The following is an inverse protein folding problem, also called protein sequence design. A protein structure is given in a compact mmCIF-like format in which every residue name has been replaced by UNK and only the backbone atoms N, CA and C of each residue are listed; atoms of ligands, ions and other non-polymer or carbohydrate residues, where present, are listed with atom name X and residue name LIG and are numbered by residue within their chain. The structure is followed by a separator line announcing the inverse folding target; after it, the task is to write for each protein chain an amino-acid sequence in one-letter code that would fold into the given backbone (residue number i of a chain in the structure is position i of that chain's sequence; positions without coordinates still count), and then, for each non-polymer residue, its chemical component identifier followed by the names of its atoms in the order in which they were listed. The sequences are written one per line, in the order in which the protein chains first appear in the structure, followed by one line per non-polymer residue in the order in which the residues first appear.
data_IF_871344853741
#
_entry.id   IF_871344853741
#
_cell.length_a   1.000
_cell.length_b   1.000
_cell.length_c   1.000
_cell.angle_alpha   90.00
_cell.angle_beta   90.00
_cell.angle_gamma   90.00
#
_symmetry.space_group_name_H-M   'P 1'
#
loop_
_entity.id
_entity.type
_entity.pdbx_description
1 polymer ?
#
# COMPACT_ATOMS: atom_id res chain seq x y z
N UNK A 1 62.70 -28.52 21.90
CA UNK A 1 61.36 -27.96 22.31
C UNK A 1 60.86 -26.98 22.44
N UNK A 2 60.07 -26.07 21.70
CA UNK A 2 60.00 -24.51 21.35
C UNK A 2 58.64 -24.58 21.33
N UNK A 3 58.06 -24.19 22.71
CA UNK A 3 56.61 -23.94 22.56
C UNK A 3 56.33 -22.10 21.90
N UNK A 4 55.38 -22.43 20.55
CA UNK A 4 54.94 -21.05 20.29
C UNK A 4 53.61 -21.14 20.95
N UNK A 5 53.75 -19.90 21.72
CA UNK A 5 52.09 -19.29 22.17
C UNK A 5 51.86 -18.43 20.96
N UNK A 6 51.10 -19.27 20.43
CA UNK A 6 49.87 -18.28 19.46
C UNK A 6 48.92 -17.44 20.31
N UNK A 7 48.99 -16.25 20.45
CA UNK A 7 48.30 -14.63 20.42
C UNK A 7 46.70 -15.02 19.91
N UNK A 8 45.89 -15.24 20.43
CA UNK A 8 44.28 -15.30 19.53
C UNK A 8 43.90 -13.90 19.48
N UNK A 9 43.99 -13.53 18.24
CA UNK A 9 43.66 -12.06 18.28
C UNK A 9 42.13 -11.78 18.15
N UNK A 10 41.36 -11.10 19.85
CA UNK A 10 39.94 -11.43 19.69
C UNK A 10 39.61 -10.61 18.44
N UNK A 11 38.91 -10.96 17.26
CA UNK A 11 38.36 -10.22 16.56
C UNK A 11 37.26 -9.45 16.97
N UNK A 12 37.02 -7.92 17.23
CA UNK A 12 36.45 -7.77 17.91
C UNK A 12 34.93 -7.76 17.18
N UNK A 13 34.21 -8.13 17.99
CA UNK A 13 32.65 -8.14 17.29
C UNK A 13 32.11 -6.70 17.36
N UNK A 14 32.26 -6.48 15.55
CA UNK A 14 31.47 -5.40 15.72
C UNK A 14 29.69 -4.59 16.67
N UNK A 15 30.23 -4.70 17.27
CA UNK A 15 29.02 -4.01 18.06
C UNK A 15 28.52 -3.43 16.83
N UNK A 16 27.32 -3.87 15.93
CA UNK A 16 26.55 -2.77 15.51
C UNK A 16 26.72 -1.72 16.05
N UNK A 17 26.38 -0.42 15.26
CA UNK A 17 26.36 0.77 16.33
C UNK A 17 24.81 1.24 15.20
N UNK A 18 23.94 0.67 16.41
CA UNK A 18 22.11 0.87 15.61
C UNK A 18 22.27 2.75 15.88
N UNK A 19 22.62 3.18 15.02
CA UNK A 19 22.74 4.74 14.66
C UNK A 19 21.09 5.12 14.39
N UNK A 20 20.08 5.58 15.06
CA UNK A 20 18.90 5.43 14.90
C UNK A 20 18.23 6.19 13.69
N UNK A 21 19.41 6.39 12.52
CA UNK A 21 18.40 6.80 11.26
C UNK A 21 18.22 5.54 10.36
N UNK A 22 18.95 4.46 10.56
CA UNK A 22 19.15 3.37 9.36
C UNK A 22 17.75 2.34 9.41
N UNK A 23 16.67 2.96 8.72
CA UNK A 23 15.97 2.44 8.89
C UNK A 23 15.67 1.51 7.46
N UNK A 24 15.40 0.15 7.58
CA UNK A 24 16.08 -1.19 6.18
C UNK A 24 15.80 -0.62 5.36
N UNK A 25 16.32 -0.87 3.92
CA UNK A 25 16.22 -1.09 2.80
C UNK A 25 15.36 -2.21 2.59
N UNK A 26 14.09 -1.46 1.63
CA UNK A 26 12.72 -2.24 1.43
C UNK A 26 12.77 -2.92 0.00
N UNK A 27 13.54 -4.31 0.03
CA UNK A 27 13.38 -4.61 -1.55
C UNK A 27 12.52 -5.06 -1.88
N UNK A 28 11.50 -4.84 -2.87
CA UNK A 28 10.00 -6.16 -3.21
C UNK A 28 10.63 -6.79 -4.11
N UNK A 29 10.44 -7.83 -3.47
CA UNK A 29 10.87 -9.45 -4.13
C UNK A 29 9.13 -10.22 -3.98
N UNK A 30 8.12 -9.76 -5.31
CA UNK A 30 7.01 -10.60 -5.53
C UNK A 30 7.18 -11.80 -6.11
N UNK A 31 6.10 -12.14 -5.45
CA UNK A 31 6.15 -13.81 -5.73
C UNK A 31 5.42 -13.50 -6.92
N UNK A 32 6.09 -14.05 -8.12
CA UNK A 32 5.47 -14.23 -9.66
C UNK A 32 5.12 -15.03 -9.77
N UNK A 33 5.39 -16.25 -9.21
CA UNK A 33 4.72 -17.85 -9.30
C UNK A 33 3.89 -18.55 -8.75
N UNK A 34 3.15 -19.04 -9.52
CA UNK A 34 1.28 -19.41 -9.02
C UNK A 34 1.68 -20.61 -7.87
N UNK A 35 2.89 -21.17 -7.32
CA UNK A 35 2.75 -22.12 -7.05
C UNK A 35 2.58 -22.25 -5.07
N UNK A 36 2.46 -20.64 -4.74
CA UNK A 36 2.01 -20.67 -3.45
C UNK A 36 1.01 -20.36 -2.43
N UNK A 37 -0.31 -20.41 -3.31
CA UNK A 37 -1.91 -19.68 -2.78
C UNK A 37 -1.88 -20.20 -1.51
N UNK A 38 -0.98 -21.42 -1.19
CA UNK A 38 -1.74 -22.19 0.39
C UNK A 38 -0.95 -21.72 1.81
N UNK A 39 0.02 -20.14 1.02
CA UNK A 39 0.91 -19.65 2.41
C UNK A 39 -0.09 -18.23 2.35
N UNK A 40 -1.16 -17.87 1.98
CA UNK A 40 -2.03 -16.66 2.42
C UNK A 40 -2.98 -16.26 3.36
N UNK A 41 -2.69 -15.38 4.09
CA UNK A 41 -3.37 -15.23 4.94
C UNK A 41 -5.01 -15.50 4.86
N UNK A 42 -5.82 -15.83 5.55
CA UNK A 42 -7.55 -16.05 5.30
C UNK A 42 -7.69 -14.97 4.95
N UNK A 43 -8.99 -14.37 4.14
CA UNK A 43 -9.70 -13.28 4.43
C UNK A 43 -11.43 -13.80 4.65
N UNK A 44 -11.46 -13.12 5.74
CA UNK A 44 -12.50 -13.18 6.70
C UNK A 44 -13.68 -12.02 6.54
N UNK A 45 -14.85 -12.44 6.00
CA UNK A 45 -15.97 -11.61 5.74
C UNK A 45 -16.58 -11.00 6.96
N UNK A 46 -16.32 -9.77 7.78
CA UNK A 46 -17.36 -9.32 9.15
C UNK A 46 -18.13 -8.44 8.81
N UNK A 47 -18.73 -7.97 7.63
CA UNK A 47 -19.96 -7.20 7.10
C UNK A 47 -20.51 -7.49 6.78
N UNK A 48 -21.85 -6.74 6.71
CA UNK A 48 -22.92 -6.26 6.28
C UNK A 48 -22.76 -6.54 4.71
N UNK A 49 -22.26 -5.55 3.92
CA UNK A 49 -22.05 -5.37 2.50
C UNK A 49 -22.01 -6.83 1.78
N UNK A 50 -23.03 -7.38 0.62
CA UNK A 50 -22.58 -8.22 -0.04
C UNK A 50 -21.06 -7.86 -1.06
N UNK A 51 -20.23 -9.02 -0.61
CA UNK A 51 -19.23 -9.11 -1.46
C UNK A 51 -19.17 -10.11 -2.51
N UNK A 52 -18.62 -9.99 -3.52
CA UNK A 52 -18.89 -11.25 -4.70
C UNK A 52 -17.38 -11.49 -4.83
N UNK A 53 -17.43 -12.83 -5.25
CA UNK A 53 -15.86 -13.87 -5.93
C UNK A 53 -14.99 -12.48 -5.97
N UNK A 54 -15.33 -11.83 -6.89
CA UNK A 54 -14.65 -10.95 -7.72
C UNK A 54 -13.78 -9.96 -6.85
N UNK A 55 -14.64 -9.37 -5.82
CA UNK A 55 -14.21 -8.72 -4.85
C UNK A 55 -13.34 -9.28 -3.64
N UNK A 56 -13.53 -10.33 -3.37
CA UNK A 56 -12.32 -11.13 -2.66
C UNK A 56 -11.10 -11.64 -3.52
N UNK A 57 -11.32 -11.96 -4.53
CA UNK A 57 -10.19 -11.92 -5.86
C UNK A 57 -9.33 -10.77 -6.06
N UNK A 58 -9.85 -9.08 -5.69
CA UNK A 58 -9.44 -8.19 -5.96
C UNK A 58 -7.96 -7.80 -4.77
N UNK A 59 -8.59 -8.28 -3.48
CA UNK A 59 -7.43 -9.21 -2.10
C UNK A 59 -6.58 -9.89 -2.48
N UNK A 60 -6.86 -11.49 -2.91
CA UNK A 60 -5.99 -12.24 -2.99
C UNK A 60 -5.19 -11.91 -4.08
N UNK A 61 -4.86 -11.10 -5.73
CA UNK A 61 -4.45 -10.61 -6.52
C UNK A 61 -3.30 -9.78 -5.70
N UNK A 62 -3.75 -9.26 -4.98
CA UNK A 62 -2.98 -8.10 -3.92
C UNK A 62 -1.59 -8.64 -3.23
N UNK A 63 -2.00 -9.43 -2.39
CA UNK A 63 -1.50 -10.30 -1.56
C UNK A 63 -0.44 -11.34 -2.13
N UNK A 64 -0.98 -12.01 -3.39
CA UNK A 64 0.26 -12.58 -4.19
C UNK A 64 1.08 -11.84 -4.45
N UNK A 65 0.94 -10.69 -4.72
CA UNK A 65 2.14 -9.72 -4.89
C UNK A 65 3.14 -9.60 -3.65
N UNK A 66 2.66 -10.09 -2.39
CA UNK A 66 3.75 -9.92 -1.79
C UNK A 66 4.72 -11.17 -1.38
N UNK A 67 5.58 -10.64 -0.83
CA UNK A 67 6.53 -11.54 -0.23
C UNK A 67 5.80 -12.64 0.73
N UNK A 68 5.83 -13.47 0.61
CA UNK A 68 5.06 -15.05 1.62
C UNK A 68 5.82 -14.65 3.07
N UNK A 69 7.13 -14.31 2.83
CA UNK A 69 7.53 -14.13 4.57
C UNK A 69 7.56 -12.76 5.14
N UNK A 70 6.76 -11.87 4.45
CA UNK A 70 6.36 -10.72 4.93
C UNK A 70 5.09 -10.92 5.22
N UNK A 71 4.33 -12.18 5.26
CA UNK A 71 2.76 -12.28 5.49
C UNK A 71 2.79 -13.33 6.91
N UNK A 72 4.13 -13.73 7.30
CA UNK A 72 4.19 -14.70 8.01
C UNK A 72 3.83 -14.84 9.44
N UNK A 73 2.78 -14.92 10.35
CA UNK A 73 2.11 -14.71 11.67
C UNK A 73 1.10 -13.87 11.38
N UNK A 74 0.72 -13.37 10.30
CA UNK A 74 -0.47 -12.86 9.79
C UNK A 74 -1.20 -14.26 9.76
N UNK A 75 -2.98 -13.78 10.64
CA UNK A 75 -3.83 -15.23 10.32
C UNK A 75 -4.34 -14.45 9.56
N UNK A 76 -5.20 -13.33 9.09
CA UNK A 76 -5.98 -12.84 8.25
C UNK A 76 -6.47 -11.55 7.38
N UNK A 77 -7.21 -10.93 6.57
CA UNK A 77 -7.45 -9.83 5.92
C UNK A 77 -9.10 -10.36 6.36
N UNK A 78 -9.42 -9.51 7.23
CA UNK A 78 -10.86 -9.10 7.47
C UNK A 78 -11.51 -7.70 7.00
N UNK A 79 -12.69 -8.23 6.14
CA UNK A 79 -13.30 -7.24 5.92
C UNK A 79 -14.53 -6.55 6.97
N UNK A 80 -14.86 -6.05 7.28
CA UNK A 80 -15.80 -5.01 8.30
C UNK A 80 -16.57 -3.63 7.92
N UNK A 81 -17.64 -3.48 8.13
CA UNK A 81 -18.45 -2.72 7.90
C UNK A 81 -17.71 -1.12 7.72
N UNK A 82 -18.31 -0.41 7.03
CA UNK A 82 -17.35 1.07 7.52
C UNK A 82 -17.50 1.86 8.75
N UNK A 83 -16.72 2.34 9.14
CA UNK A 83 -16.64 3.09 10.91
C UNK A 83 -16.54 2.37 11.60
N UNK A 84 -16.48 0.95 11.42
CA UNK A 84 -15.68 -0.54 12.41
C UNK A 84 -14.15 -0.07 13.03
N UNK A 85 -14.05 0.45 12.26
CA UNK A 85 -12.37 0.73 12.32
C UNK A 85 -12.13 2.29 12.60
N UNK A 86 -11.83 2.27 13.99
CA UNK A 86 -12.00 3.85 14.09
C UNK A 86 -10.48 4.41 15.21
N UNK A 87 -9.84 5.28 15.09
CA UNK A 87 -8.95 6.18 15.20
C UNK A 87 -8.95 6.12 17.37
N UNK A 88 -8.01 6.66 17.75
CA UNK A 88 -8.26 7.29 19.14
C UNK A 88 -8.73 8.50 19.03
N UNK A 89 -8.85 9.32 17.79
CA UNK A 89 -9.71 10.28 17.32
C UNK A 89 -11.27 9.90 17.81
N UNK A 90 -11.53 8.64 17.43
CA UNK A 90 -12.75 8.36 17.07
C UNK A 90 -13.26 8.70 15.52
N UNK A 91 -12.39 8.99 14.45
CA UNK A 91 -12.97 9.08 13.34
C UNK A 91 -12.83 8.01 12.72
N UNK A 92 -13.39 7.95 11.92
CA UNK A 92 -13.32 6.53 10.98
C UNK A 92 -12.06 6.34 9.94
N UNK A 93 -11.23 5.44 10.16
CA UNK A 93 -10.35 4.88 9.22
C UNK A 93 -10.54 3.61 8.26
N UNK A 94 -10.04 3.67 7.29
CA UNK A 94 -10.64 2.98 5.76
C UNK A 94 -9.57 1.45 6.04
N UNK A 95 -8.23 1.30 7.07
CA UNK A 95 -7.85 -0.25 7.27
C UNK A 95 -7.32 0.37 8.67
N UNK A 96 -6.81 -0.99 9.13
CA UNK A 96 -5.75 -0.89 10.51
C UNK A 96 -5.13 -2.59 10.56
N UNK A 97 -3.90 -2.15 11.00
CA UNK A 97 -3.16 -3.32 11.69
C UNK A 97 -3.62 -3.41 12.96
N UNK A 98 -4.41 -5.22 13.13
CA UNK A 98 -4.25 -5.37 14.39
C UNK A 98 -3.26 -6.38 15.33
N UNK A 99 -2.34 -5.71 15.91
CA UNK A 99 -0.91 -6.79 15.93
C UNK A 99 -1.22 -8.36 17.25
N UNK A 100 -0.97 -9.27 17.22
CA UNK A 100 -1.69 -10.32 17.85
C UNK A 100 -1.39 -10.16 19.27
N UNK A 101 -2.66 -10.23 20.37
CA UNK A 101 -2.01 -10.08 21.30
C UNK A 101 -2.68 -11.18 22.30
N UNK A 102 -2.75 -11.13 23.80
CA UNK A 102 -3.07 -12.93 24.31
C UNK A 102 -4.03 -13.31 24.35
N UNK A 103 -4.93 -12.34 23.52
CA UNK A 103 -6.47 -12.89 22.86
C UNK A 103 -7.06 -12.76 21.61
N UNK A 104 -5.91 -13.14 20.52
CA UNK A 104 -5.56 -13.02 18.98
C UNK A 104 -4.67 -12.96 18.64
N UNK A 105 -5.10 -13.60 17.15
CA UNK A 105 -3.98 -13.76 16.24
C UNK A 105 -3.72 -12.05 15.90
N UNK A 106 -2.77 -12.07 14.72
CA UNK A 106 -2.73 -10.68 14.16
C UNK A 106 -3.59 -10.75 12.96
N UNK A 107 -4.01 -9.71 12.47
CA UNK A 107 -5.15 -9.40 11.67
C UNK A 107 -5.09 -8.17 10.79
N UNK A 108 -5.31 -7.64 9.52
CA UNK A 108 -5.27 -6.64 8.92
C UNK A 108 -6.85 -6.47 8.75
N UNK A 109 -7.41 -5.57 9.71
CA UNK A 109 -8.51 -5.10 8.98
C UNK A 109 -8.76 -3.74 7.32
N UNK A 110 -9.85 -4.30 6.95
CA UNK A 110 -10.05 -3.64 5.77
C UNK A 110 -11.29 -2.93 5.97
N UNK A 111 -11.97 -1.77 5.50
CA UNK A 111 -13.16 -1.21 5.42
C UNK A 111 -13.79 -2.03 3.97
N UNK A 112 -15.04 -2.67 4.13
CA UNK A 112 -15.72 -2.59 3.05
C UNK A 112 -15.85 -1.94 1.65
N UNK A 113 -15.56 -0.31 2.05
CA UNK A 113 -15.81 0.61 1.34
C UNK A 113 -14.74 0.76 0.60
N UNK A 114 -13.66 0.20 1.04
CA UNK A 114 -12.43 0.09 -0.41
C UNK A 114 -12.18 -0.80 -1.04
N UNK A 115 -13.64 -2.26 -0.94
CA UNK A 115 -13.52 -3.24 -1.72
C UNK A 115 -14.89 -3.05 -2.49
N UNK A 116 -15.82 -2.37 -2.27
CA UNK A 116 -17.11 -2.29 -2.83
C UNK A 116 -16.91 -1.33 -3.64
N UNK A 117 -16.12 -1.37 -4.78
CA UNK A 117 -15.60 -0.31 -6.00
C UNK A 117 -17.02 -0.07 -6.76
N UNK A 118 -17.79 1.13 -6.80
CA UNK A 118 -18.75 1.53 -7.75
C UNK A 118 -18.75 1.12 -9.07
N UNK A 119 -18.91 0.26 -10.02
CA UNK A 119 -18.97 0.31 -11.32
C UNK A 119 -19.82 1.56 -12.02
N UNK A 120 -18.15 1.64 -12.84
CA UNK A 120 -18.42 3.17 -13.69
C UNK A 120 -17.47 4.03 -14.17
N UNK A 121 -17.17 5.44 -14.24
CA UNK A 121 -16.45 5.78 -14.64
C UNK A 121 -15.30 6.15 -13.69
N UNK A 122 -15.57 5.99 -12.66
CA UNK A 122 -14.46 6.64 -11.25
C UNK A 122 -13.51 5.38 -11.45
N UNK A 123 -13.51 3.99 -11.44
CA UNK A 123 -12.67 2.82 -11.79
C UNK A 123 -11.92 2.99 -12.51
N UNK A 124 -12.84 3.95 -14.02
CA UNK A 124 -11.80 4.18 -15.64
C UNK A 124 -10.73 5.38 -15.00
N UNK A 125 -11.13 6.20 -13.87
CA UNK A 125 -9.84 7.12 -13.65
C UNK A 125 -9.40 6.74 -12.52
N UNK A 126 -9.44 6.11 -11.80
CA UNK A 126 -8.67 5.24 -10.77
C UNK A 126 -7.79 4.18 -11.45
N UNK A 127 -8.06 4.02 -12.77
CA UNK A 127 -7.47 2.81 -13.42
C UNK A 127 -6.15 3.76 -14.21
N UNK A 128 -6.63 4.56 -14.43
CA UNK A 128 -5.81 5.82 -15.28
C UNK A 128 -4.88 7.11 -13.99
N UNK A 129 -5.20 6.90 -13.39
CA UNK A 129 -4.49 7.78 -12.41
C UNK A 129 -3.68 7.03 -11.53
N UNK A 130 -4.06 5.48 -11.40
CA UNK A 130 -3.53 4.92 -10.34
C UNK A 130 -3.50 5.15 -9.06
N UNK A 131 -4.83 5.24 -8.93
CA UNK A 131 -5.28 5.54 -7.54
C UNK A 131 -6.04 4.33 -6.78
N UNK A 132 -5.29 3.19 -6.44
CA UNK A 132 -5.63 2.02 -6.29
C UNK A 132 -5.29 1.71 -4.77
N UNK A 133 -6.85 2.80 -3.91
CA UNK A 133 -6.60 3.07 -2.34
C UNK A 133 -6.89 1.34 -1.61
N UNK A 134 -7.39 0.11 -2.23
CA UNK A 134 -7.35 -0.59 -1.90
C UNK A 134 -5.76 -0.85 -1.78
N UNK A 135 -4.95 -1.44 -2.52
CA UNK A 135 -3.40 -1.30 -2.70
C UNK A 135 -2.62 -0.68 -1.97
N UNK A 136 -3.18 0.67 -1.84
CA UNK A 136 -2.51 1.89 -0.38
C UNK A 136 -2.42 1.19 0.60
N UNK A 137 -3.91 1.39 0.95
CA UNK A 137 -4.07 0.75 2.24
C UNK A 137 -3.57 -0.78 2.72
N UNK A 138 -4.20 -1.52 1.92
CA UNK A 138 -3.38 -2.99 2.25
C UNK A 138 -2.05 -3.17 2.42
N UNK A 139 -0.89 -2.75 1.83
CA UNK A 139 0.28 -2.64 1.57
C UNK A 139 0.72 -1.79 2.34
N UNK A 140 0.15 -0.62 3.25
CA UNK A 140 0.49 -0.06 4.54
C UNK A 140 0.31 -0.93 5.30
N UNK A 141 -1.12 -1.51 5.46
CA UNK A 141 -0.78 -1.98 6.97
C UNK A 141 -0.76 -3.42 6.83
N UNK A 142 0.47 -3.81 5.84
CA UNK A 142 1.15 -4.74 5.62
C UNK A 142 2.69 -4.24 5.85
N UNK A 143 3.01 -3.37 5.67
CA UNK A 143 3.99 -2.40 6.20
C UNK A 143 4.21 -2.63 7.68
N UNK A 144 2.63 -1.85 8.34
CA UNK A 144 3.15 -1.78 9.59
C UNK A 144 2.86 -3.30 10.33
N UNK A 145 2.56 -4.60 9.85
CA UNK A 145 3.11 -5.66 10.20
C UNK A 145 3.90 -6.31 10.18
N UNK A 146 4.95 -5.94 8.84
CA UNK A 146 6.64 -6.29 9.01
C UNK A 146 7.34 -5.43 9.90
N UNK A 147 7.02 -4.11 10.18
CA UNK A 147 7.30 -3.23 11.28
C UNK A 147 7.17 -4.01 12.69
N UNK A 148 6.42 -4.46 13.25
CA UNK A 148 6.15 -5.32 13.90
C UNK A 148 7.11 -6.46 14.54
N UNK A 149 7.45 -7.07 13.32
CA UNK A 149 7.93 -8.05 13.52
C UNK A 149 9.40 -7.74 13.24
N UNK A 150 10.11 -6.61 12.82
CA UNK A 150 11.49 -6.04 12.59
C UNK A 150 11.90 -5.75 13.73
N UNK A 151 12.99 -6.22 14.65
CA UNK A 151 13.41 -5.91 15.59
C UNK A 151 14.68 -4.34 15.59
N UNK A 152 14.49 -4.10 14.40
CA UNK A 152 15.70 -3.04 14.01
C UNK A 152 14.79 -1.59 13.58
N UNK A 153 13.17 -1.55 13.69
CA UNK A 153 12.19 -0.36 13.55
C UNK A 153 11.80 -0.17 15.12
N UNK A 154 11.89 0.93 15.56
CA UNK A 154 11.59 1.33 16.43
C UNK A 154 10.08 1.67 16.40
N UNK A 155 9.23 1.19 17.66
CA UNK A 155 7.95 1.22 17.48
C UNK A 155 7.47 2.72 17.29
N UNK A 156 8.52 3.99 17.35
CA UNK A 156 8.11 5.36 16.86
C UNK A 156 8.28 5.21 15.07
N UNK A 157 8.98 4.65 14.73
CA UNK A 157 8.70 4.43 13.43
C UNK A 157 8.37 3.69 12.35
N UNK A 158 6.74 2.90 13.11
CA UNK A 158 6.15 1.81 12.29
C UNK A 158 5.34 2.42 10.93
N UNK A 159 5.00 4.35 11.47
CA UNK A 159 4.37 4.50 10.63
C UNK A 159 5.02 5.14 9.06
N UNK A 160 6.14 5.29 9.45
CA UNK A 160 6.97 5.92 8.01
C UNK A 160 7.73 4.73 7.35
N UNK A 161 8.03 3.31 8.03
CA UNK A 161 8.33 2.23 7.73
C UNK A 161 7.21 1.50 6.83
N UNK A 162 5.82 1.92 6.85
CA UNK A 162 4.75 1.43 6.27
C UNK A 162 4.56 1.93 5.44
N UNK A 163 4.66 3.37 5.46
CA UNK A 163 4.65 4.36 3.92
C UNK A 163 5.83 3.63 3.31
N UNK A 164 7.17 3.76 3.71
CA UNK A 164 8.21 3.42 3.07
C UNK A 164 7.86 2.02 1.63
N UNK A 165 7.39 0.82 2.99
CA UNK A 165 7.17 -0.27 2.14
C UNK A 165 5.79 -0.11 1.63
N UNK A 166 4.50 0.51 1.33
CA UNK A 166 3.68 0.58 1.01
C UNK A 166 4.75 1.46 -0.79
N UNK A 167 5.52 2.64 -0.71
CA UNK A 167 5.72 2.78 -1.95
C UNK A 167 6.69 2.05 -2.53
N UNK A 168 7.11 1.06 -1.87
CA UNK A 168 8.50 0.54 -2.85
C UNK A 168 7.39 -0.53 -3.57
N UNK A 169 6.67 -1.30 -2.96
CA UNK A 169 5.48 -2.36 -3.33
C UNK A 169 5.06 -1.45 -4.73
N UNK A 170 3.96 -0.54 -4.46
CA UNK A 170 3.88 0.74 -5.05
C UNK A 170 4.53 0.88 -6.96
N UNK A 171 5.59 1.35 -6.40
CA UNK A 171 6.32 1.68 -7.72
C UNK A 171 6.40 0.01 -8.32
N UNK A 172 6.59 -1.05 -7.71
CA UNK A 172 6.69 -2.36 -8.31
C UNK A 172 5.89 -2.81 -9.41
N UNK A 173 4.75 -2.65 -8.53
CA UNK A 173 3.16 -3.18 -8.54
C UNK A 173 2.54 -2.17 -10.19
N UNK A 174 3.00 -0.85 -10.61
CA UNK A 174 3.35 -0.17 -11.18
C UNK A 174 4.03 -0.69 -12.80
N UNK A 175 4.76 -1.15 -12.26
CA UNK A 175 6.04 -1.86 -13.13
C UNK A 175 5.51 -3.11 -14.18
N UNK A 176 4.40 -3.89 -13.64
CA UNK A 176 4.25 -5.20 -13.50
C UNK A 176 2.48 -5.03 -14.23
N UNK A 177 1.73 -4.00 -13.23
CA UNK A 177 0.20 -4.06 -13.77
C UNK A 177 -0.32 -2.83 -14.21
N UNK A 178 0.81 -1.88 -14.59
CA UNK A 178 0.24 -0.82 -14.61
C UNK A 178 0.08 -0.44 -16.29
N UNK A 179 -0.69 0.30 -16.76
CA UNK A 179 -0.84 0.63 -18.30
C UNK A 179 0.56 0.99 -19.27
N UNK A 180 0.54 0.32 -20.14
CA UNK A 180 1.99 0.39 -20.91
C UNK A 180 2.10 1.98 -21.25
N UNK A 181 3.54 2.51 -20.70
CA UNK A 181 3.94 4.26 -20.97
C UNK A 181 2.99 4.87 -22.46
N UNK A 182 2.62 4.19 -23.08
CA UNK A 182 2.17 4.78 -24.62
C UNK A 182 0.71 4.96 -24.02
N UNK A 183 0.08 4.03 -23.33
CA UNK A 183 -1.29 4.59 -22.64
C UNK A 183 -0.92 5.90 -22.00
N UNK A 184 -0.51 5.76 -21.05
CA UNK A 184 -0.06 7.49 -20.02
C UNK A 184 0.32 7.90 -21.20
N UNK A 185 0.76 8.24 -21.87
CA UNK A 185 1.48 8.88 -22.73
C UNK A 185 0.36 9.90 -23.65
N UNK A 186 -0.68 8.94 -23.97
CA UNK A 186 -1.64 9.15 -25.14
C UNK A 186 -2.78 10.13 -24.42
N UNK A 187 -2.73 9.28 -22.81
CA UNK A 187 -3.67 9.98 -22.28
C UNK A 187 -3.48 11.30 -21.48
N UNK A 188 -2.22 11.49 -21.26
CA UNK A 188 -1.48 12.81 -20.96
C UNK A 188 -2.01 14.17 -22.52
N UNK A 189 -1.57 13.48 -23.37
CA UNK A 189 -1.73 14.40 -24.82
C UNK A 189 -3.26 14.47 -24.70
N UNK A 190 -4.44 13.51 -24.55
CA UNK A 190 -5.86 14.20 -24.23
C UNK A 190 -5.81 15.38 -23.68
N UNK A 191 -5.65 15.00 -21.65
CA UNK A 191 -5.66 16.21 -20.94
C UNK A 191 -5.16 17.41 -21.56
N UNK A 192 -4.01 17.33 -22.05
CA UNK A 192 -3.36 19.01 -22.50
C UNK A 192 -4.34 19.16 -23.92
N UNK A 193 -4.89 18.02 -24.87
CA UNK A 193 -5.75 18.64 -26.07
C UNK A 193 -6.95 19.19 -25.15
N UNK A 194 -7.51 18.61 -24.40
CA UNK A 194 -9.03 18.76 -23.76
C UNK A 194 -8.87 20.48 -22.76
N UNK A 195 -7.96 20.62 -22.57
CA UNK A 195 -7.21 21.86 -21.71
C UNK A 195 -7.20 22.95 -22.55
N UNK A 196 -6.21 22.68 -23.89
CA UNK A 196 -6.33 24.01 -25.26
C UNK A 196 -7.77 24.20 -25.55
N UNK A 197 -8.46 23.08 -25.83
CA UNK A 197 -10.20 23.20 -26.30
C UNK A 197 -10.87 24.23 -25.33
N UNK A 198 -10.80 23.96 -23.68
CA UNK A 198 -11.32 24.48 -23.32
C UNK A 198 -10.74 25.39 -22.54
N UNK A 199 -9.99 25.83 -22.83
CA UNK A 199 -8.71 27.25 -22.94
C UNK A 199 -9.90 28.48 -24.44
N UNK A 200 -9.71 27.61 -25.49
CA UNK A 200 -10.39 28.29 -26.59
C UNK A 200 -11.67 28.99 -26.39
N UNK A 201 -12.79 27.51 -25.78
CA UNK A 201 -14.18 27.94 -25.55
C UNK A 201 -14.45 29.00 -24.28
N UNK A 202 -13.60 29.08 -23.68
CA UNK A 202 -13.71 29.90 -22.23
C UNK A 202 -13.00 31.18 -22.34
N UNK A 203 -12.22 31.49 -23.27
CA UNK A 203 -11.54 32.54 -23.47
C UNK A 203 -12.51 33.48 -24.33
N UNK A 204 -13.34 33.23 -25.04
CA UNK A 204 -14.76 34.54 -25.47
C UNK A 204 -15.25 34.70 -23.78
N UNK A 205 -15.53 34.00 -23.23
CA UNK A 205 -16.78 33.92 -22.21
C UNK A 205 -16.00 34.92 -20.89
N UNK A 206 -14.15 34.89 -20.87
CA UNK A 206 -14.01 35.63 -19.66
C UNK A 206 -13.48 37.31 -20.12
N UNK A 207 -14.03 37.43 -21.62
CA UNK A 207 -13.87 39.00 -22.27
C UNK A 207 -15.19 39.38 -21.83
N UNK A 208 -16.09 38.77 -22.23
CA UNK A 208 -18.02 39.12 -21.97
C UNK A 208 -18.15 39.65 -20.41
N UNK A 209 -17.81 39.19 -19.57
CA UNK A 209 -17.95 39.90 -18.06
C UNK A 209 -17.14 41.29 -18.10
N UNK A 210 -15.87 41.61 -18.62
CA UNK A 210 -15.52 42.88 -18.60
C UNK A 210 -16.19 43.64 -19.55
N UNK A 211 -16.90 43.79 -20.07
CA UNK A 211 -17.25 44.72 -20.93
C UNK A 211 -18.92 44.52 -20.40
N UNK A 212 -19.30 44.18 -19.24
CA UNK A 212 -20.67 43.97 -18.26
C UNK A 212 -20.43 44.81 -17.82
N UNK A 213 -18.90 45.02 -17.16
CA UNK A 213 -18.90 45.83 -15.86
C UNK A 213 -18.67 47.10 -15.83
N UNK A 214 -18.64 47.49 -17.34
CA UNK A 214 -17.57 48.66 -18.10
C UNK A 214 -19.29 49.95 -18.00
N UNK A 215 -20.43 49.70 -17.64
CA UNK A 215 -21.93 50.00 -17.99
C UNK A 215 -22.12 50.52 -17.08
#
# INVERSE_FOLDING_TARGET
MTKRKTSRKKRGGRKRHNSPDFMPEIQPDPTLHEDNIDKLPKILIDCQAKLDDGDINKIRVRLNFVDHKDLRKLNGIRVVDPGTIQMPSKEPTIGCYHPANKSGQAEIWLSSCLINTSKGFETFFDRMTYKDKLFETLFHEIGNHKASLTHSVDKFENEAFAEKYMLAYKKFWKRHHGPSKIYIKVFRYFIKLLRFILIGILYPFKNRNKEINHF
#
